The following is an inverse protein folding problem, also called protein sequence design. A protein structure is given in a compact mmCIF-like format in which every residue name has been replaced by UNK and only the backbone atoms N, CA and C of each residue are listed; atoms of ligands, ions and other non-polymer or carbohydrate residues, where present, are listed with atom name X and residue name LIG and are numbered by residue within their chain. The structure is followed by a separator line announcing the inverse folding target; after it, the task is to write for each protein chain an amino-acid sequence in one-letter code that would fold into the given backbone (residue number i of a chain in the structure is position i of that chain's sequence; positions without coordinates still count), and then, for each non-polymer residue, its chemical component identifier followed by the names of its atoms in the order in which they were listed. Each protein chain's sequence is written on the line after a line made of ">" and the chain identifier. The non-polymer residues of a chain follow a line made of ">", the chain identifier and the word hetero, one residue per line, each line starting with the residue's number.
data_IF_598495579562
#
_entry.id   IF_598495579562
#
_cell.length_a   1.000
_cell.length_b   1.000
_cell.length_c   1.000
_cell.angle_alpha   90.00
_cell.angle_beta   90.00
_cell.angle_gamma   90.00
#
_symmetry.space_group_name_H-M   'P 1'
#
loop_
_entity.id
_entity.type
_entity.pdbx_description
1 polymer ?
#
# COMPACT_ATOMS: atom_id res chain seq x y z
N UNK A 1 -20.10 -1.00 -31.48
CA UNK A 1 -18.46 -0.57 -32.25
C UNK A 1 -17.92 -1.92 -31.71
N UNK A 2 -17.58 -2.36 -32.93
CA UNK A 2 -16.96 -3.90 -32.87
C UNK A 2 -15.29 -4.06 -32.32
N UNK A 3 -15.43 -4.77 -31.67
CA UNK A 3 -13.78 -5.10 -30.30
C UNK A 3 -12.64 -5.16 -31.20
N UNK A 4 -12.72 -5.40 -32.65
CA UNK A 4 -11.67 -5.57 -33.99
C UNK A 4 -11.39 -4.06 -34.17
N UNK A 5 -12.68 -3.32 -34.72
CA UNK A 5 -11.81 -2.15 -34.65
C UNK A 5 -11.52 -1.36 -33.09
N UNK A 6 -12.05 -1.69 -32.41
CA UNK A 6 -11.18 -1.13 -30.98
C UNK A 6 -9.92 -1.10 -30.51
N UNK A 7 -9.73 -2.24 -30.89
CA UNK A 7 -8.31 -2.77 -30.91
C UNK A 7 -6.94 -2.25 -31.92
N UNK A 8 -8.00 -2.06 -33.01
CA UNK A 8 -6.85 -0.64 -33.94
C UNK A 8 -7.12 0.66 -33.55
N UNK A 9 -7.88 1.02 -33.20
CA UNK A 9 -7.85 2.63 -32.87
C UNK A 9 -7.10 2.59 -31.36
N UNK A 10 -6.83 1.10 -30.46
CA UNK A 10 -6.43 1.42 -29.07
C UNK A 10 -4.35 1.52 -29.95
N UNK A 11 -4.49 0.46 -30.40
CA UNK A 11 -2.75 0.02 -31.30
C UNK A 11 -2.95 2.00 -32.02
N UNK A 12 -3.63 2.15 -32.76
CA UNK A 12 -3.01 3.60 -33.14
C UNK A 12 -2.97 4.40 -32.73
N UNK A 13 -3.72 5.03 -31.44
CA UNK A 13 -3.31 5.77 -30.77
C UNK A 13 -2.26 5.45 -29.55
N UNK A 14 -2.19 4.38 -29.21
CA UNK A 14 -1.22 4.44 -28.32
C UNK A 14 -1.97 3.97 -26.89
N UNK A 15 -3.12 3.93 -26.75
CA UNK A 15 -3.88 3.56 -25.58
C UNK A 15 -4.81 2.89 -25.26
N UNK A 16 -5.23 2.52 -24.26
CA UNK A 16 -5.82 1.12 -23.97
C UNK A 16 -6.99 0.61 -24.72
N UNK A 17 -7.70 -0.08 -25.13
CA UNK A 17 -8.80 -0.27 -25.62
C UNK A 17 -9.66 -0.39 -24.83
N UNK A 18 -9.90 -0.37 -23.33
CA UNK A 18 -10.76 0.52 -22.96
C UNK A 18 -11.21 1.89 -22.88
N UNK A 19 -9.64 2.61 -22.81
CA UNK A 19 -9.89 4.28 -22.96
C UNK A 19 -10.87 4.52 -24.52
N UNK A 20 -10.77 3.75 -25.60
CA UNK A 20 -11.31 3.62 -26.22
C UNK A 20 -12.98 3.56 -26.59
N UNK A 21 -13.13 2.20 -25.56
CA UNK A 21 -14.50 2.17 -25.77
C UNK A 21 -15.14 2.96 -24.81
N UNK A 22 -14.45 3.54 -23.32
CA UNK A 22 -15.00 4.65 -22.55
C UNK A 22 -15.83 5.84 -23.68
N UNK A 23 -14.80 6.35 -24.31
CA UNK A 23 -14.70 7.39 -24.97
C UNK A 23 -15.98 7.20 -26.40
N UNK A 24 -16.22 5.89 -26.88
CA UNK A 24 -16.85 5.72 -27.81
C UNK A 24 -18.41 5.35 -26.99
N UNK A 25 -18.51 5.69 -25.86
CA UNK A 25 -19.85 5.52 -25.39
C UNK A 25 -20.41 4.32 -24.43
N UNK A 26 -19.34 3.34 -24.72
CA UNK A 26 -19.72 1.95 -24.13
C UNK A 26 -19.22 1.93 -22.86
N UNK A 27 -20.44 1.99 -22.22
CA UNK A 27 -20.43 1.29 -20.49
C UNK A 27 -19.81 -0.04 -20.24
N UNK A 28 -18.48 -0.25 -20.38
CA UNK A 28 -17.70 -1.80 -19.86
C UNK A 28 -18.33 -1.44 -18.56
N UNK A 29 -19.27 -1.79 -18.19
CA UNK A 29 -19.56 -2.90 -16.93
C UNK A 29 -18.01 -3.29 -16.21
N UNK A 30 -16.88 -2.85 -15.73
CA UNK A 30 -16.29 -2.97 -15.02
C UNK A 30 -16.53 -3.73 -14.50
N UNK A 31 -16.89 -4.90 -13.88
CA UNK A 31 -16.21 -5.71 -12.95
C UNK A 31 -15.02 -5.43 -12.35
N UNK A 32 -14.70 -4.29 -12.15
CA UNK A 32 -13.12 -4.29 -11.50
C UNK A 32 -13.11 -4.99 -10.36
N UNK A 33 -12.08 -5.80 -10.17
CA UNK A 33 -11.71 -6.60 -8.88
C UNK A 33 -11.16 -4.92 -8.61
N UNK A 34 -11.85 -4.25 -8.21
CA UNK A 34 -11.44 -3.19 -7.82
C UNK A 34 -11.17 -3.66 -5.91
N UNK A 35 -9.81 -3.50 -5.91
CA UNK A 35 -9.32 -3.63 -4.51
C UNK A 35 -9.58 -2.38 -3.55
N UNK A 36 -10.20 -2.93 -3.25
CA UNK A 36 -11.37 -1.37 -1.90
C UNK A 36 -9.94 -1.23 -1.10
N UNK A 37 -9.43 -0.21 -2.11
CA UNK A 37 -8.05 0.30 -0.96
C UNK A 37 -8.86 1.96 -0.61
N UNK A 38 -8.80 1.15 1.08
CA UNK A 38 -9.29 2.56 1.93
C UNK A 38 -8.60 3.00 3.16
N UNK A 39 -7.66 4.40 2.90
CA UNK A 39 -7.16 5.24 4.02
C UNK A 39 -7.78 5.22 5.25
N UNK A 40 -6.96 4.08 5.74
CA UNK A 40 -7.78 3.70 7.68
C UNK A 40 -6.75 3.44 8.38
N UNK A 41 -5.37 4.14 8.07
CA UNK A 41 -4.40 4.97 9.28
C UNK A 41 -3.98 5.62 8.67
N UNK A 42 -3.25 6.70 10.03
CA UNK A 42 -2.18 7.50 9.55
C UNK A 42 -0.85 7.15 10.69
N UNK A 43 0.51 7.44 10.01
CA UNK A 43 1.81 7.06 10.14
C UNK A 43 2.26 8.61 10.88
N UNK A 44 2.50 8.58 12.03
CA UNK A 44 3.47 9.93 12.32
C UNK A 44 4.82 10.29 12.24
N UNK A 45 5.29 11.47 12.42
CA UNK A 45 7.00 11.83 12.53
C UNK A 45 7.78 10.75 13.18
N UNK A 46 7.42 9.94 13.93
CA UNK A 46 7.79 8.72 14.93
C UNK A 46 7.88 6.90 13.47
N UNK A 47 6.87 7.09 12.80
CA UNK A 47 6.82 5.91 12.32
C UNK A 47 5.43 5.89 12.82
N UNK A 48 4.97 5.93 14.11
CA UNK A 48 4.17 4.71 14.50
C UNK A 48 2.73 4.99 13.75
N UNK A 49 1.94 4.11 13.89
CA UNK A 49 0.87 3.65 12.98
C UNK A 49 -0.55 3.78 13.89
N UNK A 50 -1.68 4.93 13.70
CA UNK A 50 -2.49 4.91 14.40
C UNK A 50 -3.88 4.63 13.44
N UNK A 51 -4.70 3.17 13.53
CA UNK A 51 -6.27 3.34 12.93
C UNK A 51 -6.81 4.50 13.05
N UNK A 52 -7.19 5.03 11.71
CA UNK A 52 -8.48 6.11 11.51
C UNK A 52 -10.36 5.30 12.45
N UNK A 53 -11.03 6.33 13.34
CA UNK A 53 -11.98 6.12 14.10
C UNK A 53 -13.11 4.92 12.52
N UNK A 54 -13.60 5.81 11.19
CA UNK A 54 -13.46 5.71 10.23
C UNK A 54 -12.54 6.39 8.58
N UNK A 55 -12.62 5.01 8.25
CA UNK A 55 -11.99 4.67 7.18
C UNK A 55 -12.35 5.57 5.79
N UNK A 56 -11.88 5.94 5.08
CA UNK A 56 -11.97 6.99 3.51
C UNK A 56 -11.65 6.41 2.78
N UNK A 57 -12.78 6.82 1.53
CA UNK A 57 -12.06 6.28 0.18
C UNK A 57 -10.56 7.26 -0.22
N UNK A 58 -9.61 6.77 -0.91
CA UNK A 58 -8.61 7.14 -1.27
C UNK A 58 -8.59 8.47 -2.90
N UNK A 59 -8.25 9.72 -2.86
CA UNK A 59 -8.37 10.07 -4.34
C UNK A 59 -8.44 9.01 -5.44
N UNK A 60 -8.78 9.33 -6.30
CA UNK A 60 -9.25 8.29 -7.77
C UNK A 60 -7.25 8.50 -8.14
N UNK A 61 -6.82 9.02 -8.44
CA UNK A 61 -5.55 9.38 -9.08
C UNK A 61 -4.44 8.50 -8.01
N UNK A 62 -4.43 8.46 -6.71
CA UNK A 62 -4.19 7.42 -5.81
C UNK A 62 -4.36 5.99 -5.95
N UNK A 63 -5.75 5.68 -6.33
CA UNK A 63 -6.05 4.68 -6.58
C UNK A 63 -5.51 4.14 -7.95
N UNK A 64 -5.05 4.53 -9.25
CA UNK A 64 -4.65 4.52 -9.93
C UNK A 64 -3.34 4.29 -10.13
N UNK A 65 -2.38 4.94 -9.46
CA UNK A 65 -1.24 4.70 -9.60
C UNK A 65 -1.06 3.63 -8.24
N UNK A 66 -1.79 3.10 -7.12
CA UNK A 66 -1.90 1.67 -6.68
C UNK A 66 -1.61 0.52 -7.20
N UNK A 67 -3.31 0.64 -8.17
CA UNK A 67 -3.23 -0.66 -9.36
C UNK A 67 -2.43 -0.75 -10.11
N UNK A 68 -1.85 -0.02 -10.47
CA UNK A 68 -0.38 0.05 -11.63
C UNK A 68 0.91 0.00 -10.59
N UNK A 69 1.25 -0.07 -9.54
CA UNK A 69 2.21 -0.27 -8.75
C UNK A 69 2.05 -1.73 -8.27
N UNK A 70 1.19 -2.19 -7.89
CA UNK A 70 0.80 -3.36 -6.74
C UNK A 70 0.06 -4.21 -8.43
N UNK A 71 0.81 -5.36 -8.30
CA UNK A 71 0.63 -6.00 -9.31
C UNK A 71 0.12 -7.38 -8.46
N UNK A 72 -0.47 -7.60 -7.50
CA UNK A 72 -0.88 -8.59 -6.61
C UNK A 72 -1.90 -8.42 -7.24
N UNK A 73 -2.02 -10.59 -7.08
CA UNK A 73 -3.56 -10.98 -7.52
C UNK A 73 -4.17 -11.57 -6.57
N UNK A 74 -5.24 -11.62 -6.14
CA UNK A 74 -5.98 -12.03 -5.38
C UNK A 74 -6.53 -10.79 -4.16
N UNK A 75 -7.93 -11.16 -3.43
CA UNK A 75 -8.99 -10.46 -2.41
C UNK A 75 -8.43 -10.14 -1.30
N UNK A 76 -7.06 -9.88 -1.26
CA UNK A 76 -6.39 -9.18 0.09
C UNK A 76 -7.14 -7.95 -0.04
N UNK A 77 -7.64 -7.54 1.27
CA UNK A 77 -7.75 -6.46 1.77
C UNK A 77 -6.46 -5.47 1.56
N UNK A 78 -6.40 -4.25 0.69
CA UNK A 78 -5.19 -3.43 0.59
C UNK A 78 -5.24 -2.23 1.80
N UNK A 79 -4.87 -1.81 2.69
CA UNK A 79 -4.71 -0.80 3.09
C UNK A 79 -3.87 0.44 3.46
N UNK A 80 -4.54 1.22 2.82
CA UNK A 80 -3.38 2.56 3.00
C UNK A 80 -3.39 2.99 4.76
N UNK A 81 -2.30 4.04 4.53
CA UNK A 81 -1.81 4.64 5.86
C UNK A 81 -0.93 5.57 5.57
N UNK A 82 -1.73 7.47 5.82
CA UNK A 82 -1.22 8.33 5.32
C UNK A 82 0.06 9.29 6.28
N UNK A 83 1.36 9.61 6.07
CA UNK A 83 2.20 9.84 6.47
C UNK A 83 1.91 11.44 6.86
N UNK A 84 2.01 11.50 7.68
CA UNK A 84 2.15 12.93 8.66
C UNK A 84 2.86 13.23 9.33
N UNK A 85 4.36 13.95 8.97
CA UNK A 85 5.18 13.94 9.20
C UNK A 85 5.80 15.30 9.09
N UNK A 86 5.77 16.84 9.58
CA UNK A 86 6.32 17.89 9.41
C UNK A 86 7.34 17.86 9.66
N UNK A 87 8.37 17.25 10.67
CA UNK A 87 9.40 17.23 10.96
C UNK A 87 10.35 16.05 10.96
N UNK A 88 11.46 15.90 11.24
CA UNK A 88 11.80 14.54 11.13
C UNK A 88 12.37 13.59 9.69
N UNK A 89 12.71 12.51 10.02
CA UNK A 89 12.90 11.72 8.62
C UNK A 89 12.05 11.49 7.87
N UNK A 90 10.63 11.69 8.22
CA UNK A 90 9.47 11.24 7.18
C UNK A 90 8.98 12.51 6.61
N UNK A 91 9.54 13.53 7.21
CA UNK A 91 9.09 14.99 6.29
C UNK A 91 9.23 14.91 5.11
N UNK A 92 10.15 14.27 4.24
CA UNK A 92 10.30 14.24 2.67
C UNK A 92 9.72 13.21 2.02
N UNK A 93 8.31 12.63 2.92
CA UNK A 93 6.96 11.45 2.44
C UNK A 93 5.90 12.37 3.31
N UNK A 94 5.89 13.66 3.98
CA UNK A 94 4.60 14.21 4.22
C UNK A 94 3.59 13.91 3.21
N UNK A 95 2.30 13.59 4.24
CA UNK A 95 0.83 13.48 2.84
C UNK A 95 1.31 12.11 2.34
N UNK A 96 2.30 11.71 2.29
CA UNK A 96 2.14 9.98 1.41
C UNK A 96 1.82 8.93 1.61
N UNK A 97 1.17 8.43 0.87
CA UNK A 97 0.10 6.93 1.28
C UNK A 97 0.79 5.72 0.90
N UNK A 98 0.96 5.03 2.55
CA UNK A 98 1.49 4.01 2.34
C UNK A 98 0.67 2.74 2.20
N UNK A 99 0.97 2.16 1.30
CA UNK A 99 0.03 0.89 1.10
C UNK A 99 0.39 -0.83 1.95
N UNK A 100 -0.24 -1.53 2.32
CA UNK A 100 0.13 -2.39 2.80
C UNK A 100 -0.83 -3.57 2.79
N UNK A 101 -0.95 -4.84 3.78
CA UNK A 101 -1.76 -5.91 3.25
C UNK A 101 -1.68 -5.76 5.57
N UNK A 102 -2.94 -6.41 5.41
CA UNK A 102 -3.42 -6.83 6.65
C UNK A 102 -2.83 -7.91 6.93
N UNK A 103 -1.92 -8.40 8.34
CA UNK A 103 -1.27 -9.90 8.50
C UNK A 103 -1.86 -9.92 9.84
N UNK A 104 -1.22 -11.04 9.93
CA UNK A 104 -1.92 -11.84 11.04
C UNK A 104 -0.39 -12.55 11.87
N UNK A 105 0.44 -12.88 10.84
CA UNK A 105 1.64 -13.26 11.34
C UNK A 105 2.68 -12.54 10.39
N UNK A 106 3.89 -13.11 10.71
CA UNK A 106 5.83 -12.33 9.71
C UNK A 106 5.42 -12.82 8.62
N UNK A 107 5.01 -11.72 7.59
CA UNK A 107 5.02 -12.79 6.61
C UNK A 107 6.84 -12.78 5.87
N UNK A 108 7.26 -13.54 5.72
CA UNK A 108 8.44 -13.77 5.16
C UNK A 108 9.24 -12.46 3.90
N UNK A 109 8.25 -12.09 3.22
CA UNK A 109 9.30 -11.02 1.95
C UNK A 109 8.62 -9.38 3.26
N UNK A 110 8.65 -9.44 4.52
CA UNK A 110 8.89 -8.42 5.42
C UNK A 110 10.27 -8.14 5.60
N UNK A 111 10.87 -9.21 5.42
CA UNK A 111 12.30 -9.24 5.86
C UNK A 111 13.33 -8.69 5.30
N UNK A 112 13.61 -7.89 5.61
CA UNK A 112 15.08 -6.51 4.07
C UNK A 112 14.14 -5.45 3.74
N UNK A 113 12.86 -5.79 3.77
CA UNK A 113 11.93 -4.51 3.30
C UNK A 113 11.23 -3.56 4.40
N UNK A 114 11.03 -2.22 4.07
CA UNK A 114 10.33 -1.49 4.55
C UNK A 114 9.21 -2.06 5.21
N UNK A 115 8.24 -2.16 5.97
CA UNK A 115 6.99 -2.31 6.19
C UNK A 115 6.66 -2.31 7.85
N UNK A 116 5.16 -2.63 8.04
CA UNK A 116 5.00 -2.48 8.57
C UNK A 116 4.73 -3.30 9.92
N UNK A 117 4.69 -3.04 11.20
CA UNK A 117 5.42 -3.97 12.04
C UNK A 117 3.67 -3.66 12.99
N UNK A 118 3.67 -4.88 13.39
CA UNK A 118 3.09 -4.85 14.96
C UNK A 118 3.61 -5.62 15.88
N UNK A 119 4.01 -4.77 16.85
CA UNK A 119 4.49 -6.08 18.49
C UNK A 119 3.48 -6.38 19.25
N UNK A 120 4.06 -7.14 19.73
CA UNK A 120 2.79 -7.96 21.07
C UNK A 120 2.81 -6.91 21.62
N UNK A 121 2.45 -6.00 21.77
CA UNK A 121 2.03 -4.84 22.83
C UNK A 121 0.73 -4.35 22.24
N UNK A 122 0.60 -5.11 20.66
CA UNK A 122 -0.35 -4.16 19.57
C UNK A 122 0.21 -2.86 19.36
N UNK A 123 0.57 -2.26 19.38
CA UNK A 123 1.72 -0.76 18.70
C UNK A 123 2.10 -1.38 17.33
N UNK A 124 1.65 -0.73 16.37
CA UNK A 124 1.99 -0.87 15.20
C UNK A 124 2.87 0.31 14.81
N UNK A 125 3.76 -0.10 13.56
CA UNK A 125 4.79 0.87 13.47
C UNK A 125 5.70 0.76 12.09
N UNK A 126 5.91 2.19 10.95
CA UNK A 126 7.01 1.23 9.88
C UNK A 126 8.25 1.58 10.53
N UNK A 127 8.82 0.08 9.89
CA UNK A 127 9.96 -0.17 10.20
C UNK A 127 10.52 -0.97 9.40
N UNK A 128 12.18 -0.63 8.71
CA UNK A 128 12.86 -2.00 8.09
C UNK A 128 13.19 -3.11 9.06
N UNK A 129 12.82 -4.55 8.71
CA UNK A 129 13.34 -5.44 9.73
C UNK A 129 14.76 -5.96 8.74
N UNK A 130 15.69 -5.96 9.77
CA UNK A 130 16.96 -6.36 8.85
C UNK A 130 16.77 -7.77 9.53
N UNK A 131 16.39 -8.42 10.70
CA UNK A 131 16.05 -9.96 10.83
C UNK A 131 15.23 -10.21 11.77
N UNK A 132 14.78 -11.59 11.16
CA UNK A 132 13.28 -12.00 12.71
C UNK A 132 13.23 -13.33 12.50
N UNK A 133 13.41 -13.92 13.81
CA UNK A 133 13.32 -14.89 14.58
C UNK A 133 11.49 -16.25 14.06
N UNK A 134 12.13 -16.82 14.14
CA UNK A 134 10.26 -18.15 14.10
C UNK A 134 9.76 -17.58 15.41
N UNK A 135 10.38 -17.17 16.61
CA UNK A 135 9.77 -17.08 17.64
C UNK A 135 9.36 -15.40 18.15
N UNK A 136 9.30 -14.61 16.51
CA UNK A 136 8.78 -13.25 16.64
C UNK A 136 9.81 -12.44 17.30
N UNK A 137 10.87 -12.47 17.85
CA UNK A 137 12.09 -11.48 18.30
C UNK A 137 12.53 -11.29 16.62
N UNK A 138 12.44 -10.32 16.57
CA UNK A 138 13.72 -9.19 15.17
C UNK A 138 14.31 -7.97 15.54
N UNK A 139 15.08 -7.58 15.00
CA UNK A 139 15.74 -6.63 14.68
C UNK A 139 15.40 -5.88 13.41
N UNK A 140 15.23 -4.88 13.95
CA UNK A 140 14.15 -3.42 13.01
C UNK A 140 15.31 -2.45 13.11
N UNK A 141 15.34 -1.45 12.33
CA UNK A 141 15.54 -0.19 11.74
C UNK A 141 14.42 0.54 12.06
N UNK A 142 13.96 1.28 13.15
CA UNK A 142 12.36 2.11 12.93
C UNK A 142 12.69 3.89 11.85
N UNK A 143 11.55 3.93 11.32
CA UNK A 143 11.63 5.34 10.75
C UNK A 143 12.46 6.28 10.88
N UNK A 144 12.89 6.30 11.93
CA UNK A 144 14.31 7.44 12.81
C UNK A 144 15.49 7.05 12.58
N UNK A 145 15.93 5.58 11.88
CA UNK A 145 17.25 5.71 11.67
C UNK A 145 17.71 4.85 13.22
N UNK A 146 17.04 4.46 14.10
CA UNK A 146 17.22 3.95 15.59
C UNK A 146 17.27 2.06 15.36
N UNK A 147 18.48 1.71 15.38
CA UNK A 147 18.23 0.34 15.40
C UNK A 147 17.21 -0.14 17.00
N UNK A 148 16.58 -1.51 16.50
CA UNK A 148 15.62 -1.48 17.59
C UNK A 148 15.06 -3.30 17.82
N UNK A 149 15.45 -3.52 19.02
CA UNK A 149 14.91 -4.93 19.35
C UNK A 149 13.78 -5.12 20.01
N UNK A 150 12.91 -5.59 19.11
CA UNK A 150 11.38 -5.87 19.18
C UNK A 150 10.54 -7.20 19.47
N UNK A 151 9.66 -8.01 20.05
CA UNK A 151 8.82 -8.87 20.02
C UNK A 151 8.26 -8.98 18.60
N UNK A 152 8.14 -9.05 18.02
CA UNK A 152 6.21 -8.72 16.22
C UNK A 152 5.76 -9.86 16.77
N UNK A 153 4.44 -9.69 16.81
CA UNK A 153 3.34 -10.32 16.36
C UNK A 153 3.53 -10.46 14.76
N UNK A 154 3.24 -9.28 13.95
CA UNK A 154 3.16 -9.44 12.66
C UNK A 154 3.75 -8.65 12.04
N UNK A 155 4.38 -9.08 11.05
CA UNK A 155 4.83 -7.71 9.74
C UNK A 155 3.88 -8.16 8.42
N UNK A 156 4.19 -6.93 7.75
CA UNK A 156 4.06 -7.11 5.87
C UNK A 156 4.65 -6.26 5.50
N UNK A 157 5.45 -6.61 4.24
CA UNK A 157 5.84 -5.22 3.57
C UNK A 157 5.25 -4.40 2.97
N UNK A 158 5.61 -3.04 3.12
CA UNK A 158 4.84 -1.95 2.14
C UNK A 158 5.03 -2.58 0.66
N UNK A 159 3.78 -2.74 0.44
CA UNK A 159 3.66 -2.74 -1.13
C UNK A 159 3.85 -1.96 -1.93
N UNK A 160 3.75 -0.39 -1.58
CA UNK A 160 3.84 0.65 -2.79
C UNK A 160 3.68 1.99 -1.65
N UNK A 161 4.31 3.17 -2.20
CA UNK A 161 4.06 4.64 -1.33
C UNK A 161 3.94 5.23 -2.56
N UNK A 162 3.06 6.10 -2.50
CA UNK A 162 1.93 6.86 -3.57
C UNK A 162 1.82 8.21 -2.71
N UNK A 163 3.15 9.39 -3.64
CA UNK A 163 3.33 10.63 -3.25
C UNK A 163 2.06 11.75 -3.53
#
# INVERSE_FOLDING_TARGET
>A
MKMEEANEIARFLGVSVADVLVHAGVSIGLEEQSTNILLAAIIDERGVMEMLADPKPLPQAVIERAQASITVHGNSRIIGAQIRALKGPLSVMDDAVVLFRQADSIDPAAIGALSICRARDGKQFLAKIERARKTGEASVICATGEPKEVSLEAATPVLAMIP
#
